data_IF_907655879881
#
_entry.id   IF_907655879881
#
_cell.length_a   1.000
_cell.length_b   1.000
_cell.length_c   1.000
_cell.angle_alpha   90.00
_cell.angle_beta   90.00
_cell.angle_gamma   90.00
#
_symmetry.space_group_name_H-M   'P 1'
#
loop_
_entity.id
_entity.type
_entity.pdbx_description
1 polymer ?
#
# COMPACT_ATOMS: atom_id res chain seq x y z
N UNK A 1 14.99 33.35 -19.07
CA UNK A 1 15.00 32.16 -19.21
C UNK A 1 13.86 31.82 -18.08
N UNK A 2 12.32 30.40 -18.51
CA UNK A 2 11.55 30.01 -18.01
C UNK A 2 11.73 28.83 -17.39
N UNK A 3 12.05 28.42 -15.99
CA UNK A 3 12.57 27.63 -15.87
C UNK A 3 11.15 26.77 -14.70
N UNK A 4 10.28 25.93 -14.69
CA UNK A 4 9.59 25.43 -14.25
C UNK A 4 10.15 24.08 -13.19
N UNK A 5 9.54 24.11 -11.82
CA UNK A 5 10.26 23.35 -10.95
C UNK A 5 8.79 22.59 -10.45
N UNK A 6 8.67 21.08 -10.04
CA UNK A 6 8.40 20.35 -9.23
C UNK A 6 8.68 19.73 -8.31
N UNK A 7 7.98 20.23 -7.48
CA UNK A 7 8.31 19.46 -6.09
C UNK A 7 7.31 18.63 -5.55
N UNK A 8 8.00 17.49 -5.26
CA UNK A 8 7.24 16.58 -4.51
C UNK A 8 7.50 16.39 -2.81
N UNK A 9 6.43 15.87 -1.92
CA UNK A 9 6.24 15.37 -0.47
C UNK A 9 5.29 14.63 -0.37
N UNK A 10 5.83 14.03 0.91
CA UNK A 10 5.13 12.70 1.73
C UNK A 10 3.59 13.69 1.63
N UNK A 11 2.59 13.07 1.52
CA UNK A 11 1.25 13.41 1.64
C UNK A 11 0.96 13.96 2.67
N UNK A 12 1.47 12.86 4.14
CA UNK A 12 1.46 13.60 5.18
C UNK A 12 2.16 15.14 5.41
N UNK A 13 3.09 15.99 4.55
CA UNK A 13 3.34 16.95 4.70
C UNK A 13 2.09 18.01 4.09
N UNK A 14 0.92 17.87 3.54
CA UNK A 14 -0.23 18.10 3.11
C UNK A 14 -0.85 18.33 3.92
N UNK A 15 -0.77 17.28 4.46
CA UNK A 15 -2.25 16.74 6.32
C UNK A 15 -1.69 17.91 7.33
N UNK A 16 -0.19 18.35 7.60
CA UNK A 16 0.25 18.67 8.46
C UNK A 16 -0.02 20.46 8.91
N UNK A 17 0.17 20.70 10.21
CA UNK A 17 -0.41 21.84 10.51
C UNK A 17 -0.04 23.64 10.02
N UNK A 18 0.77 22.77 9.10
CA UNK A 18 1.80 23.92 8.64
C UNK A 18 1.35 24.61 7.32
N UNK A 19 -0.03 23.58 6.47
CA UNK A 19 -0.87 24.38 5.64
C UNK A 19 -0.14 24.85 4.37
N UNK A 20 0.55 23.50 3.84
CA UNK A 20 1.75 23.82 2.78
C UNK A 20 1.06 24.86 1.43
N UNK A 21 -0.53 24.62 1.48
CA UNK A 21 -0.74 25.66 0.42
C UNK A 21 -0.68 27.04 0.78
N UNK A 22 -0.59 27.57 1.57
CA UNK A 22 -0.38 28.78 2.13
C UNK A 22 1.42 29.45 1.48
N UNK A 23 2.39 28.34 1.05
CA UNK A 23 3.20 28.51 0.25
C UNK A 23 3.21 28.07 -1.42
N UNK A 24 2.22 27.03 -1.70
CA UNK A 24 2.31 26.54 -3.21
C UNK A 24 0.93 26.55 -3.46
N UNK A 25 0.66 27.36 -4.68
CA UNK A 25 -0.93 27.70 -5.00
C UNK A 25 -1.87 26.60 -5.08
N UNK A 26 -1.32 25.09 -5.45
CA UNK A 26 -1.87 23.75 -5.79
C UNK A 26 -1.61 22.95 -5.67
N UNK A 27 -1.31 21.62 -4.56
CA UNK A 27 -1.25 20.55 -4.13
C UNK A 27 -1.59 19.70 -5.15
N UNK A 28 -1.52 18.84 -6.07
CA UNK A 28 -1.70 17.73 -6.71
C UNK A 28 -1.41 16.48 -5.74
N UNK A 29 -2.38 15.85 -5.38
CA UNK A 29 -2.22 14.60 -4.58
C UNK A 29 -2.72 13.29 -5.16
N UNK A 30 -1.64 12.98 -5.44
CA UNK A 30 -1.61 10.97 -6.48
C UNK A 30 -2.03 10.47 -5.09
N UNK A 31 -3.29 9.45 -5.30
CA UNK A 31 -3.77 8.64 -4.26
C UNK A 31 -3.45 7.38 -4.85
N UNK A 32 -4.04 6.18 -3.94
CA UNK A 32 -3.00 4.72 -4.47
C UNK A 32 -4.61 4.51 -5.77
N UNK A 33 -4.21 3.44 -6.02
CA UNK A 33 -5.22 2.85 -6.85
C UNK A 33 -5.80 2.09 -5.99
N UNK A 34 -7.19 2.45 -6.67
CA UNK A 34 -7.91 2.14 -6.16
C UNK A 34 -8.46 0.20 -6.62
N UNK A 35 -7.84 -0.24 -5.86
CA UNK A 35 -7.94 -1.90 -6.14
C UNK A 35 -9.74 -2.75 -5.39
N UNK A 36 -10.52 -2.08 -4.90
CA UNK A 36 -11.21 -2.56 -3.74
C UNK A 36 -12.52 -1.88 -4.32
N UNK A 37 -13.52 -2.93 -4.11
CA UNK A 37 -15.34 -2.46 -4.09
C UNK A 37 -15.15 -1.59 -2.51
N UNK A 38 -15.12 -0.36 -2.56
CA UNK A 38 -15.99 0.02 -1.12
C UNK A 38 -16.45 0.36 -0.28
N UNK A 39 -17.10 -0.80 0.52
CA UNK A 39 -18.27 -0.77 1.31
C UNK A 39 -17.49 -0.44 3.33
N UNK A 40 -18.40 0.56 3.57
CA UNK A 40 -18.09 1.33 4.49
C UNK A 40 -17.96 0.16 6.06
N UNK A 41 -19.64 0.00 6.03
CA UNK A 41 -20.15 -1.03 6.85
C UNK A 41 -19.28 -2.31 6.57
N UNK A 42 -18.74 -2.91 6.00
CA UNK A 42 -17.67 -4.37 6.02
C UNK A 42 -16.24 -4.19 6.21
N UNK A 43 -15.44 -4.65 7.07
CA UNK A 43 -14.22 -4.82 7.45
C UNK A 43 -13.29 -5.33 6.15
N UNK A 44 -13.60 -6.22 5.65
CA UNK A 44 -12.76 -6.80 4.93
C UNK A 44 -13.54 -6.40 3.28
N UNK A 45 -13.15 -5.65 2.52
CA UNK A 45 -13.32 -5.30 1.13
C UNK A 45 -12.76 -6.54 0.12
N UNK A 46 -14.20 -6.55 -1.10
CA UNK A 46 -13.39 -7.60 -2.02
C UNK A 46 -13.31 -6.55 -3.15
N UNK A 47 -11.93 -7.18 -3.57
CA UNK A 47 -11.30 -6.67 -4.55
C UNK A 47 -12.27 -6.59 -5.90
N UNK A 48 -11.81 -5.46 -6.65
CA UNK A 48 -12.25 -4.80 -8.15
C UNK A 48 -11.35 -5.92 -8.85
N UNK A 49 -11.61 -6.55 -9.68
CA UNK A 49 -10.69 -7.48 -10.50
C UNK A 49 -9.95 -6.51 -11.64
N UNK A 50 -10.83 -6.29 -12.20
CA UNK A 50 -10.22 -5.04 -13.75
C UNK A 50 -9.01 -4.00 -12.63
N UNK A 51 -9.62 -3.34 -11.67
CA UNK A 51 -8.50 -2.33 -11.03
C UNK A 51 -7.01 -3.61 -10.67
N UNK A 52 -7.40 -4.74 -10.15
CA UNK A 52 -5.73 -5.46 -9.76
C UNK A 52 -5.22 -5.42 -11.38
N UNK A 53 -6.00 -5.87 -12.47
CA UNK A 53 -5.39 -5.85 -13.18
C UNK A 53 -4.77 -4.85 -13.94
N UNK A 54 -5.29 -3.76 -13.96
CA UNK A 54 -4.77 -2.71 -14.17
C UNK A 54 -3.50 -2.33 -13.42
N UNK A 55 -3.34 -2.55 -12.00
CA UNK A 55 -2.38 -2.51 -11.59
C UNK A 55 -1.07 -3.53 -11.93
N UNK A 56 -1.57 -4.88 -12.41
CA UNK A 56 -0.67 -5.77 -12.90
C UNK A 56 0.03 -5.38 -14.05
N UNK A 57 -0.80 -4.92 -15.07
CA UNK A 57 -0.58 -4.10 -16.01
C UNK A 57 1.03 -3.01 -16.31
N UNK A 58 1.11 -2.59 -15.17
CA UNK A 58 2.23 -1.62 -14.79
C UNK A 58 3.40 -2.21 -15.09
N UNK A 59 3.28 -3.73 -14.64
CA UNK A 59 4.56 -4.30 -14.51
C UNK A 59 4.52 -5.31 -16.49
N UNK A 60 3.59 -5.64 -16.91
CA UNK A 60 3.29 -6.00 -18.31
C UNK A 60 3.24 -5.39 -19.21
N UNK A 61 3.88 -3.87 -18.96
CA UNK A 61 4.25 -2.73 -20.01
C UNK A 61 5.90 -2.69 -20.25
N UNK A 62 6.59 -3.64 -18.72
CA UNK A 62 8.00 -3.23 -18.39
C UNK A 62 8.89 -4.41 -19.13
N UNK A 63 7.79 -5.73 -18.58
CA UNK A 63 8.37 -7.06 -18.73
C UNK A 63 7.43 -8.09 -19.77
N UNK A 64 7.93 -9.03 -20.17
CA UNK A 64 6.55 -10.10 -20.70
C UNK A 64 6.55 -11.09 -19.70
N UNK A 65 5.24 -11.21 -18.77
CA UNK A 65 5.34 -11.63 -17.70
C UNK A 65 5.59 -13.25 -17.39
N UNK A 66 5.38 -13.88 -18.96
CA UNK A 66 5.84 -15.28 -19.10
C UNK A 66 7.13 -15.68 -19.11
N UNK A 67 8.17 -14.96 -19.14
CA UNK A 67 9.23 -14.93 -19.37
C UNK A 67 10.17 -14.90 -17.94
N UNK A 68 8.92 -13.81 -16.51
CA UNK A 68 9.37 -13.35 -15.34
C UNK A 68 8.87 -14.40 -14.31
N UNK A 69 7.99 -14.81 -14.52
CA UNK A 69 7.00 -15.69 -13.46
C UNK A 69 6.60 -16.99 -14.10
N UNK A 70 6.52 -17.79 -13.01
CA UNK A 70 6.16 -19.15 -13.07
C UNK A 70 4.90 -19.28 -13.25
N UNK A 71 3.73 -18.43 -12.67
CA UNK A 71 2.24 -17.92 -12.61
C UNK A 71 2.06 -16.93 -12.66
N UNK A 72 1.21 -16.51 -13.49
CA UNK A 72 0.61 -15.32 -13.42
C UNK A 72 0.30 -14.64 -12.33
N UNK A 73 -0.58 -15.56 -11.14
CA UNK A 73 -1.12 -15.36 -9.96
C UNK A 73 -0.58 -14.54 -9.11
N UNK A 74 0.75 -15.22 -9.02
CA UNK A 74 1.85 -14.23 -8.29
C UNK A 74 2.25 -12.74 -8.52
N UNK A 75 2.05 -12.57 -9.74
CA UNK A 75 1.96 -11.20 -9.85
C UNK A 75 0.51 -10.03 -9.62
N UNK A 76 -0.43 -10.96 -9.98
CA UNK A 76 -1.58 -10.51 -8.91
C UNK A 76 -1.67 -10.57 -7.55
N UNK A 77 -1.04 -11.38 -6.94
CA UNK A 77 -0.71 -11.46 -5.52
C UNK A 77 0.39 -10.24 -4.72
N UNK A 78 1.00 -9.97 -5.60
CA UNK A 78 1.96 -9.10 -5.44
C UNK A 78 1.14 -7.52 -6.01
N UNK A 79 0.59 -7.17 -6.89
CA UNK A 79 -0.68 -6.10 -6.74
C UNK A 79 -1.51 -6.29 -5.67
N UNK A 80 -2.03 -7.15 -5.21
CA UNK A 80 -2.97 -6.83 -3.77
C UNK A 80 -2.30 -6.74 -2.46
N UNK A 81 -0.85 -7.21 -2.18
CA UNK A 81 -0.23 -6.63 -1.24
C UNK A 81 0.10 -5.59 -1.56
N UNK A 82 0.23 -4.77 -2.37
CA UNK A 82 0.67 -3.41 -2.55
C UNK A 82 -0.12 -2.49 -2.45
N UNK A 83 -1.59 -2.63 -2.59
CA UNK A 83 -2.81 -1.86 -1.97
C UNK A 83 -2.85 -0.49 -2.96
N UNK A 84 -2.63 -1.59 -3.88
CA UNK A 84 -2.44 -0.25 -5.09
C UNK A 84 -1.68 1.01 -4.97
N UNK A 85 -0.47 0.94 -4.16
CA UNK A 85 0.94 1.30 -4.09
C UNK A 85 1.62 1.34 -5.33
N UNK A 86 1.85 1.73 -5.98
CA UNK A 86 2.86 1.61 -7.20
C UNK A 86 4.64 1.44 -6.77
N UNK A 87 4.94 2.14 -5.61
CA UNK A 87 6.03 2.49 -5.66
C UNK A 87 6.78 0.53 -4.69
N UNK A 88 5.48 0.72 -3.74
CA UNK A 88 5.39 -0.51 -2.93
C UNK A 88 5.71 -2.25 -3.88
N UNK A 89 4.63 -1.84 -5.03
CA UNK A 89 4.58 -2.85 -6.04
C UNK A 89 6.22 -3.01 -6.67
N UNK A 90 6.53 -1.89 -6.79
CA UNK A 90 7.29 -2.31 -7.67
C UNK A 90 9.49 -2.59 -6.54
N UNK A 91 9.05 -1.95 -5.49
CA UNK A 91 9.83 -2.86 -4.32
C UNK A 91 9.69 -3.94 -4.44
N UNK A 92 8.83 -4.55 -4.23
CA UNK A 92 8.31 -5.82 -4.10
C UNK A 92 8.67 -6.78 -5.34
N UNK A 93 8.47 -6.36 -6.10
CA UNK A 93 9.09 -6.95 -7.57
C UNK A 93 10.54 -7.14 -7.48
N UNK A 94 11.26 -6.06 -7.30
CA UNK A 94 12.65 -6.27 -6.75
C UNK A 94 13.04 -7.12 -6.22
N UNK A 95 12.46 -7.36 -5.11
CA UNK A 95 12.84 -8.03 -3.98
C UNK A 95 12.35 -9.93 -4.24
N UNK A 96 11.33 -9.68 -4.77
CA UNK A 96 10.94 -11.42 -5.74
C UNK A 96 11.87 -11.58 -6.65
N UNK A 97 12.47 -10.79 -7.57
CA UNK A 97 13.49 -10.94 -8.71
C UNK A 97 14.65 -11.03 -7.86
N UNK A 98 15.12 -10.70 -6.55
CA UNK A 98 16.22 -10.46 -6.17
C UNK A 98 16.37 -12.31 -5.57
N UNK A 99 15.44 -12.97 -4.76
CA UNK A 99 14.90 -14.30 -4.29
C UNK A 99 15.08 -15.29 -5.54
N UNK A 100 14.51 -14.84 -6.50
CA UNK A 100 14.77 -16.02 -7.72
C UNK A 100 15.99 -16.25 -7.94
N UNK A 101 16.81 -15.25 -8.35
CA UNK A 101 17.84 -15.07 -8.98
C UNK A 101 19.00 -15.40 -7.31
N UNK A 102 18.88 -15.44 -5.95
CA UNK A 102 19.72 -15.92 -5.25
C UNK A 102 19.38 -17.24 -4.95
N UNK A 103 18.38 -18.06 -5.28
CA UNK A 103 18.03 -19.73 -5.41
C UNK A 103 18.49 -20.13 -6.80
N UNK A 104 18.79 -18.95 -7.75
CA UNK A 104 19.44 -19.77 -8.70
C UNK A 104 18.09 -19.76 -10.22
N UNK A 105 17.02 -19.46 -9.77
CA UNK A 105 15.75 -19.80 -10.55
C UNK A 105 16.02 -18.66 -11.51
N UNK A 106 14.75 -19.21 -13.01
CA UNK A 106 15.05 -18.40 -13.81
C UNK A 106 13.43 -17.55 -13.84
N UNK A 107 12.41 -17.82 -13.11
CA UNK A 107 11.62 -17.56 -12.81
C UNK A 107 11.08 -17.16 -11.65
N UNK A 108 10.46 -16.16 -11.13
CA UNK A 108 9.62 -15.75 -10.27
C UNK A 108 9.00 -16.75 -9.80
N UNK A 109 8.62 -17.63 -8.54
CA UNK A 109 7.63 -18.40 -8.08
C UNK A 109 6.95 -17.51 -7.00
N UNK A 110 5.98 -18.57 -6.34
CA UNK A 110 5.01 -17.79 -5.16
C UNK A 110 6.09 -18.29 -4.03
N UNK A 111 7.04 -18.56 -3.94
CA UNK A 111 8.16 -18.53 -2.44
C UNK A 111 8.64 -17.46 -2.50
N UNK A 112 9.28 -16.49 -3.62
CA UNK A 112 9.68 -15.38 -4.18
C UNK A 112 8.84 -14.16 -4.03
N UNK A 113 7.47 -14.51 -4.22
CA UNK A 113 6.55 -13.81 -3.55
C UNK A 113 5.89 -13.69 -2.51
N UNK A 114 5.98 -15.06 -2.00
CA UNK A 114 5.89 -14.46 -0.18
C UNK A 114 7.15 -13.74 0.09
N UNK A 115 8.23 -13.74 -0.26
CA UNK A 115 9.51 -13.67 0.43
C UNK A 115 9.35 -12.01 0.40
N UNK A 116 8.87 -11.19 -0.37
CA UNK A 116 8.61 -9.85 -0.95
C UNK A 116 7.55 -9.58 -0.38
N UNK A 117 6.54 -10.12 0.03
CA UNK A 117 5.29 -9.97 1.05
C UNK A 117 5.67 -9.97 2.43
N UNK A 118 6.73 -10.68 3.16
CA UNK A 118 6.92 -11.06 4.16
C UNK A 118 8.25 -9.69 4.65
N UNK A 119 9.31 -9.19 3.78
CA UNK A 119 10.34 -8.33 3.73
C UNK A 119 9.27 -6.87 4.04
N UNK A 120 8.10 -6.72 3.50
CA UNK A 120 7.18 -5.69 3.58
C UNK A 120 7.02 -5.66 4.41
N UNK A 121 6.24 -7.13 5.54
CA UNK A 121 5.97 -7.38 6.74
C UNK A 121 6.74 -6.51 7.71
N UNK A 122 8.08 -7.13 7.68
CA UNK A 122 8.88 -7.05 8.64
C UNK A 122 9.37 -5.46 8.91
N UNK A 123 9.02 -4.64 7.76
CA UNK A 123 9.49 -3.29 7.97
C UNK A 123 8.50 -2.75 8.38
N UNK A 124 7.44 -3.30 8.27
CA UNK A 124 6.49 -2.55 9.32
C UNK A 124 5.96 -2.81 10.55
N UNK A 125 6.73 -4.28 10.89
CA UNK A 125 6.80 -4.67 12.33
C UNK A 125 7.82 -3.69 13.04
N UNK A 126 8.55 -2.82 12.50
CA UNK A 126 10.04 -2.33 12.83
C UNK A 126 9.38 -0.89 12.97
N UNK A 127 8.61 -0.82 11.86
CA UNK A 127 8.46 0.92 12.05
C UNK A 127 7.04 1.52 12.47
N UNK A 128 6.04 0.28 12.69
CA UNK A 128 4.85 0.88 13.56
C UNK A 128 5.14 1.00 14.84
N UNK A 129 4.92 1.69 15.76
CA UNK A 129 4.93 1.95 17.28
C UNK A 129 3.46 1.03 17.74
N UNK A 130 3.63 0.27 18.84
CA UNK A 130 2.33 -0.32 19.19
C UNK A 130 1.18 -0.02 19.58
N UNK A 131 1.23 1.05 19.87
CA UNK A 131 0.07 1.61 20.53
C UNK A 131 -0.62 2.20 18.88
N UNK A 132 0.07 2.07 18.02
CA UNK A 132 -0.70 2.81 16.69
C UNK A 132 -1.54 1.70 16.03
N UNK A 133 -1.34 0.27 16.80
CA UNK A 133 -2.38 -0.75 15.91
C UNK A 133 -3.72 -0.29 16.30
N UNK A 134 -4.08 -0.08 17.51
CA UNK A 134 -5.50 0.64 17.94
C UNK A 134 -5.79 1.26 16.72
N UNK A 135 -5.68 2.39 16.32
CA UNK A 135 -5.31 3.71 15.41
C UNK A 135 -6.08 2.69 13.96
N UNK A 136 -4.99 2.07 13.66
CA UNK A 136 -4.80 0.85 12.48
C UNK A 136 -6.21 0.19 11.86
N UNK A 137 -6.81 -0.59 13.47
CA UNK A 137 -7.58 -1.38 13.27
C UNK A 137 -9.06 -0.44 13.43
N UNK A 138 -8.77 0.76 13.84
CA UNK A 138 -10.37 1.52 13.45
C UNK A 138 -10.19 2.16 12.32
N UNK A 139 -9.02 2.18 11.37
CA UNK A 139 -8.59 2.61 10.03
C UNK A 139 -9.53 1.79 9.29
N UNK A 140 -9.04 0.65 9.51
CA UNK A 140 -9.56 -0.99 8.81
C UNK A 140 -11.27 -1.01 9.11
N UNK A 141 -11.80 -0.83 10.37
CA UNK A 141 -13.15 -0.82 10.41
C UNK A 141 -14.01 0.20 9.77
N UNK A 142 -13.67 1.73 9.87
CA UNK A 142 -14.20 2.99 9.30
C UNK A 142 -14.29 3.61 7.87
N UNK A 143 -12.88 2.89 7.49
CA UNK A 143 -12.34 3.16 6.19
C UNK A 143 -12.25 4.98 6.09
N UNK A 144 -11.45 5.02 7.27
CA UNK A 144 -11.04 6.50 7.46
C UNK A 144 -9.81 6.60 8.64
N UNK A 145 -9.67 7.77 8.18
CA UNK A 145 -8.09 8.17 8.90
C UNK A 145 -8.03 9.14 10.01
N UNK A 146 -7.96 9.64 11.44
CA UNK A 146 -7.97 10.63 11.75
C UNK A 146 -7.24 11.35 11.72
N UNK A 147 -7.62 12.88 11.71
CA UNK A 147 -6.66 14.19 11.37
C UNK A 147 -5.99 14.58 12.23
N UNK A 148 -5.07 13.63 12.88
CA UNK A 148 -4.32 14.01 13.93
C UNK A 148 -2.78 13.65 13.84
N UNK A 149 -1.79 14.15 14.70
CA UNK A 149 -0.55 13.63 14.24
C UNK A 149 -0.47 11.78 13.79
N UNK A 150 -1.07 10.93 14.65
CA UNK A 150 -0.92 9.62 14.47
C UNK A 150 -1.69 9.37 13.03
N UNK A 151 -2.43 9.63 12.17
CA UNK A 151 -3.02 10.02 10.79
C UNK A 151 -2.02 10.17 10.23
N UNK A 152 -1.09 11.34 10.45
CA UNK A 152 0.14 11.87 9.52
C UNK A 152 0.56 11.05 9.44
N UNK A 153 1.56 10.45 10.96
CA UNK A 153 1.99 8.89 10.61
C UNK A 153 1.98 7.73 10.07
N UNK A 154 1.10 7.87 9.82
CA UNK A 154 -0.08 6.22 9.25
C UNK A 154 0.44 6.53 7.65
N UNK A 155 -0.26 7.86 7.51
CA UNK A 155 0.14 7.94 5.76
C UNK A 155 1.69 8.25 5.36
N UNK A 156 2.47 9.00 6.83
CA UNK A 156 3.98 9.07 6.05
C UNK A 156 4.36 7.70 6.06
N UNK A 157 4.21 6.86 6.51
CA UNK A 157 4.92 5.64 6.54
C UNK A 157 3.98 4.45 5.95
N UNK A 158 2.99 4.78 5.44
CA UNK A 158 2.45 3.99 4.51
C UNK A 158 1.51 2.85 5.04
N UNK A 159 1.71 3.04 6.32
CA UNK A 159 0.56 2.05 7.13
C UNK A 159 -0.79 1.79 6.59
N UNK A 160 -1.24 3.11 6.70
CA UNK A 160 -2.31 3.62 5.95
C UNK A 160 -2.16 4.17 4.68
N UNK A 161 -3.36 3.99 3.87
CA UNK A 161 -3.31 4.52 2.35
C UNK A 161 -4.39 4.73 2.29
N UNK A 162 -4.27 6.12 1.11
CA UNK A 162 -5.31 6.90 0.91
C UNK A 162 -5.96 6.72 -0.39
N UNK A 163 -7.31 6.61 -0.80
CA UNK A 163 -7.79 6.37 -2.16
C UNK A 163 -8.49 7.27 -2.37
N UNK A 164 -8.42 7.43 -3.68
CA UNK A 164 -9.37 8.64 -4.27
C UNK A 164 -10.75 8.11 -4.92
N UNK A 165 -12.17 8.52 -5.48
CA UNK A 165 -13.17 7.39 -5.91
C UNK A 165 -13.99 9.45 -5.98
N UNK A 166 -15.50 9.21 -5.83
CA UNK A 166 -16.05 9.92 -5.84
C UNK A 166 -16.00 10.55 -4.19
N UNK A 167 -15.23 9.69 -3.51
CA UNK A 167 -15.38 10.53 -1.71
C UNK A 167 -13.43 10.19 -1.70
N UNK A 168 -12.98 10.71 -1.01
CA UNK A 168 -11.82 10.20 -0.15
C UNK A 168 -12.15 9.25 0.66
N UNK A 169 -11.05 8.24 0.86
CA UNK A 169 -11.26 6.88 2.10
C UNK A 169 -10.00 6.47 2.20
N UNK A 170 -9.98 6.19 3.23
CA UNK A 170 -8.61 4.98 3.42
C UNK A 170 -8.72 4.09 4.30
N UNK A 171 -7.78 3.14 4.02
CA UNK A 171 -8.06 1.99 4.32
C UNK A 171 -6.13 1.17 4.85
N UNK A 172 -6.46 0.42 5.28
CA UNK A 172 -4.76 -0.34 5.71
C UNK A 172 -3.93 -0.91 4.44
N UNK A 173 -2.88 -0.74 4.34
CA UNK A 173 -2.09 -1.65 4.17
C UNK A 173 -1.82 -3.07 4.19
N UNK A 174 -2.62 -3.49 2.92
CA UNK A 174 -2.89 -5.19 3.03
C UNK A 174 -1.92 -5.70 3.69
N UNK A 175 -0.39 -5.93 3.58
CA UNK A 175 0.31 -6.48 4.59
C UNK A 175 0.37 -6.16 6.19
N UNK A 176 -0.25 -5.18 6.61
CA UNK A 176 -0.28 -4.73 7.93
C UNK A 176 -1.55 -6.00 8.61
N UNK A 177 -2.58 -6.49 7.58
CA UNK A 177 -3.57 -7.88 8.10
C UNK A 177 -2.73 -8.74 8.24
N UNK A 178 -1.84 -8.89 7.70
CA UNK A 178 -1.06 -10.09 8.44
C UNK A 178 -0.22 -10.25 9.63
N UNK A 179 0.07 -8.89 10.35
CA UNK A 179 1.09 -8.90 11.41
C UNK A 179 0.08 -8.83 12.48
N UNK A 180 1.19 -9.71 13.86
CA UNK A 180 0.06 -10.21 14.89
C UNK A 180 -0.48 -9.29 15.75
N UNK A 181 0.76 -8.21 16.16
CA UNK A 181 -0.23 -7.32 16.88
C UNK A 181 -1.47 -6.95 16.07
N UNK A 182 -1.73 -6.51 14.55
CA UNK A 182 -2.73 -6.02 14.50
C UNK A 182 -3.54 -6.84 14.52
N UNK A 183 -3.67 -8.02 14.10
CA UNK A 183 -4.61 -9.16 14.38
C UNK A 183 -5.23 -8.90 16.11
N UNK A 184 -4.14 -9.51 17.12
CA UNK A 184 -4.50 -9.15 18.27
C UNK A 184 -5.37 -8.41 19.04
N UNK A 185 -5.51 -7.23 18.53
CA UNK A 185 -5.88 -5.50 18.53
C UNK A 185 -7.66 -5.95 18.26
N UNK A 186 -7.66 -6.20 16.98
CA UNK A 186 -8.70 -6.54 16.40
C UNK A 186 -9.79 -7.26 17.11
N UNK A 187 -9.43 -8.28 17.34
CA UNK A 187 -9.51 -9.99 18.07
C UNK A 187 -10.26 -9.12 19.51
N UNK A 188 -9.71 -8.32 19.96
CA UNK A 188 -10.26 -7.55 21.02
C UNK A 188 -11.20 -6.60 20.62
N UNK A 189 -11.70 -5.92 19.91
CA UNK A 189 -12.18 -4.99 19.41
C UNK A 189 -13.83 -5.94 18.86
N UNK A 190 -13.45 -6.87 18.67
CA UNK A 190 -14.42 -7.64 18.41
C UNK A 190 -15.50 -8.90 19.89
N UNK A 191 -14.53 -8.87 20.46
CA UNK A 191 -14.86 -9.27 21.50
C UNK A 191 -15.94 -8.23 22.68
#
# INVERSE_FOLDING_TARGET
>A
MRCNIIYTVPISTIYSAKKVNNFFENSNIVPMINIYNLQRNKPNLDYQEEALKAVAKLIEVRVNVQDVFANYDDLLSLAKASGGHVRQLMQMMRTAITSANAKGGSKIDSEDVQTAIKQVQFDFERVIPDEHYSHLVNVYLNKEINNNQIGQLMLFNTSALEYNGNDRWNYINPVVESIQAFKKVLENVRN
#
